data_IF_013706387361
#
_entry.id   IF_013706387361
#
_cell.length_a   1.000
_cell.length_b   1.000
_cell.length_c   1.000
_cell.angle_alpha   90.00
_cell.angle_beta   90.00
_cell.angle_gamma   90.00
#
_symmetry.space_group_name_H-M   'P 1'
#
loop_
_entity.id
_entity.type
_entity.pdbx_description
1 polymer ?
#
# COMPACT_ATOMS: atom_id res chain seq x y z
N UNK A 1 -20.98 -41.44 -18.66
CA UNK A 1 -19.81 -40.86 -18.43
C UNK A 1 -19.42 -39.43 -18.10
N UNK A 2 -19.58 -38.63 -17.24
CA UNK A 2 -19.68 -37.44 -17.14
C UNK A 2 -18.15 -36.82 -17.41
N UNK A 3 -18.40 -36.09 -18.58
CA UNK A 3 -17.05 -35.16 -18.63
C UNK A 3 -16.97 -34.24 -17.61
N UNK A 4 -15.39 -34.24 -16.97
CA UNK A 4 -14.90 -33.45 -15.94
C UNK A 4 -13.91 -32.84 -16.99
N UNK A 5 -14.47 -31.62 -17.15
CA UNK A 5 -13.54 -30.17 -17.51
C UNK A 5 -12.37 -30.08 -16.75
N UNK A 6 -11.34 -29.39 -17.45
CA UNK A 6 -10.15 -28.79 -17.19
C UNK A 6 -10.76 -27.72 -16.18
N UNK A 7 -9.63 -27.74 -14.87
CA UNK A 7 -9.88 -26.35 -13.99
C UNK A 7 -8.95 -25.41 -14.68
N UNK A 8 -9.56 -24.14 -15.44
CA UNK A 8 -9.69 -23.44 -16.12
C UNK A 8 -9.33 -21.74 -15.58
N UNK A 9 -7.71 -21.27 -15.47
CA UNK A 9 -6.92 -20.46 -14.97
C UNK A 9 -7.05 -19.33 -15.76
N UNK A 10 -7.45 -18.70 -16.23
CA UNK A 10 -7.44 -17.35 -17.02
C UNK A 10 -7.83 -15.84 -16.77
N UNK A 11 -7.50 -14.53 -17.56
CA UNK A 11 -8.21 -13.62 -17.44
C UNK A 11 -8.69 -13.42 -18.56
N UNK A 12 -9.82 -12.48 -18.74
CA UNK A 12 -10.18 -12.28 -19.79
C UNK A 12 -9.23 -11.64 -20.98
N UNK A 13 -8.38 -10.97 -20.40
CA UNK A 13 -7.11 -10.06 -20.95
C UNK A 13 -6.23 -11.25 -21.90
N UNK A 14 -6.52 -12.14 -21.42
CA UNK A 14 -4.80 -13.10 -21.95
C UNK A 14 -5.54 -13.76 -22.35
N UNK A 15 -7.24 -14.33 -22.20
CA UNK A 15 -7.66 -14.83 -23.41
C UNK A 15 -8.00 -14.57 -24.69
N UNK A 16 -8.57 -13.21 -25.08
CA UNK A 16 -8.43 -12.56 -26.12
C UNK A 16 -7.27 -12.42 -26.90
N UNK A 17 -5.66 -12.40 -26.56
CA UNK A 17 -4.45 -12.81 -26.70
C UNK A 17 -4.53 -13.88 -27.63
N UNK A 18 -5.10 -15.03 -27.37
CA UNK A 18 -5.24 -15.78 -27.50
C UNK A 18 -5.93 -16.34 -28.95
N UNK A 19 -7.61 -16.14 -28.97
CA UNK A 19 -7.90 -15.59 -29.90
C UNK A 19 -7.49 -15.74 -31.70
N UNK A 20 -6.73 -14.50 -31.56
CA UNK A 20 -5.63 -14.56 -32.57
C UNK A 20 -4.73 -15.69 -32.87
N UNK A 21 -3.78 -16.03 -31.90
CA UNK A 21 -3.22 -17.01 -31.89
C UNK A 21 -3.31 -18.40 -32.25
N UNK A 22 -4.76 -18.71 -32.10
CA UNK A 22 -5.44 -20.17 -32.55
C UNK A 22 -6.33 -20.05 -33.83
N UNK A 23 -6.05 -18.81 -34.66
CA UNK A 23 -7.00 -18.26 -36.03
C UNK A 23 -5.49 -18.75 -36.77
N UNK A 24 -4.49 -19.16 -36.91
CA UNK A 24 -3.82 -20.21 -37.49
C UNK A 24 -3.59 -21.56 -37.28
N UNK A 25 -3.46 -22.52 -38.37
CA UNK A 25 -3.60 -23.81 -38.42
C UNK A 25 -2.48 -24.42 -38.03
N UNK A 26 -2.71 -23.96 -35.85
CA UNK A 26 -1.42 -24.82 -35.22
C UNK A 26 -1.39 -26.61 -35.36
N UNK A 27 -2.43 -27.10 -35.64
CA UNK A 27 -2.47 -28.55 -35.85
C UNK A 27 -1.21 -29.01 -36.94
N UNK A 28 -0.84 -28.43 -38.19
CA UNK A 28 0.07 -28.40 -39.17
C UNK A 28 1.25 -28.33 -38.58
N UNK A 29 1.40 -28.03 -37.34
CA UNK A 29 2.95 -27.95 -36.80
C UNK A 29 3.29 -29.24 -35.78
N UNK A 30 2.24 -29.92 -35.64
CA UNK A 30 2.53 -31.28 -34.90
C UNK A 30 2.34 -32.27 -35.79
N UNK A 31 3.32 -33.70 -35.44
CA UNK A 31 2.94 -35.16 -36.10
C UNK A 31 2.14 -35.64 -35.70
N UNK A 32 1.51 -36.34 -37.17
CA UNK A 32 0.36 -36.96 -36.48
C UNK A 32 -0.20 -37.53 -35.51
N UNK A 33 0.90 -38.61 -35.03
CA UNK A 33 1.01 -39.60 -34.04
C UNK A 33 0.71 -38.47 -32.94
N UNK A 34 1.29 -37.58 -32.29
CA UNK A 34 0.66 -36.41 -31.33
C UNK A 34 -0.89 -35.52 -31.54
N UNK A 35 -1.30 -35.80 -32.71
CA UNK A 35 -2.12 -35.18 -33.02
C UNK A 35 -3.40 -36.21 -32.59
N UNK A 36 -2.72 -37.62 -33.17
CA UNK A 36 -4.01 -38.54 -32.74
C UNK A 36 -4.45 -38.94 -31.42
N UNK A 37 -3.02 -38.76 -30.85
CA UNK A 37 -3.09 -38.52 -28.92
C UNK A 37 -3.43 -37.95 -28.30
N UNK A 38 -3.30 -36.60 -28.61
CA UNK A 38 -3.59 -35.24 -27.82
C UNK A 38 -5.41 -35.21 -27.84
N UNK A 39 -5.65 -35.93 -29.20
CA UNK A 39 -7.58 -35.69 -29.29
C UNK A 39 -8.52 -36.84 -28.26
N UNK A 40 -6.89 -37.87 -28.35
CA UNK A 40 -7.67 -38.74 -27.30
C UNK A 40 -7.39 -38.88 -26.10
N UNK A 41 -6.73 -37.86 -25.39
CA UNK A 41 -6.71 -36.95 -24.01
C UNK A 41 -7.41 -36.21 -23.73
N UNK A 42 -7.79 -35.01 -24.67
CA UNK A 42 -8.77 -34.31 -24.91
C UNK A 42 -10.20 -34.93 -24.60
N UNK A 43 -10.51 -35.85 -25.58
CA UNK A 43 -12.15 -36.65 -25.51
C UNK A 43 -11.97 -37.71 -23.94
N UNK A 44 -11.15 -37.61 -23.43
CA UNK A 44 -11.05 -38.66 -22.23
C UNK A 44 -11.15 -37.76 -21.07
N UNK A 45 -11.07 -36.21 -21.03
CA UNK A 45 -10.79 -35.75 -20.20
C UNK A 45 -9.31 -35.47 -19.21
N UNK A 46 -8.55 -35.98 -19.87
CA UNK A 46 -7.16 -36.26 -19.31
C UNK A 46 -6.43 -35.01 -18.93
N UNK A 47 -6.84 -33.88 -19.51
CA UNK A 47 -6.49 -32.56 -19.02
C UNK A 47 -6.86 -31.92 -17.81
N UNK A 48 -6.31 -32.04 -16.81
CA UNK A 48 -6.98 -31.47 -15.05
C UNK A 48 -7.23 -30.14 -15.38
N UNK A 49 -6.33 -29.70 -15.99
CA UNK A 49 -5.94 -28.60 -15.65
C UNK A 49 -5.08 -27.68 -16.40
N UNK A 50 -5.86 -26.26 -16.97
CA UNK A 50 -5.27 -25.25 -18.02
C UNK A 50 -4.87 -24.07 -17.72
N UNK A 51 -3.87 -23.70 -17.30
CA UNK A 51 -3.49 -21.63 -17.27
C UNK A 51 -3.50 -21.31 -18.45
N UNK A 52 -3.76 -19.99 -18.59
CA UNK A 52 -3.56 -19.14 -19.60
C UNK A 52 -3.20 -17.92 -19.58
N UNK A 53 -1.80 -17.58 -19.71
CA UNK A 53 -1.33 -16.41 -19.43
C UNK A 53 -0.84 -15.41 -21.01
N UNK A 54 -0.84 -14.30 -21.06
CA UNK A 54 -0.99 -13.35 -22.21
C UNK A 54 0.52 -14.10 -23.09
N UNK A 55 0.81 -14.55 -22.60
CA UNK A 55 2.14 -14.58 -23.58
C UNK A 55 2.76 -16.67 -23.91
N UNK A 56 2.15 -16.91 -22.28
CA UNK A 56 2.16 -18.54 -22.42
C UNK A 56 0.84 -19.36 -21.88
N UNK A 57 0.70 -20.66 -22.24
CA UNK A 57 -0.08 -21.44 -21.55
C UNK A 57 0.58 -23.08 -21.06
N UNK A 58 -0.10 -23.00 -19.58
CA UNK A 58 0.30 -24.33 -18.67
C UNK A 58 -0.86 -25.57 -19.02
N UNK A 59 -0.73 -26.58 -19.64
CA UNK A 59 -1.35 -27.82 -19.61
C UNK A 59 -1.10 -28.80 -18.28
N UNK A 60 -1.92 -29.15 -17.31
CA UNK A 60 -1.98 -30.25 -16.64
C UNK A 60 -2.44 -31.41 -17.33
N UNK A 61 -2.11 -32.86 -17.22
CA UNK A 61 -2.10 -33.66 -17.47
C UNK A 61 -1.85 -34.86 -16.69
N UNK A 62 -3.05 -34.95 -16.21
CA UNK A 62 -3.37 -36.78 -15.07
C UNK A 62 -3.42 -38.19 -15.96
N UNK A 63 -2.58 -38.72 -15.58
CA UNK A 63 -2.11 -40.21 -15.93
C UNK A 63 -2.07 -41.04 -14.93
N UNK A 64 -3.02 -41.63 -14.39
CA UNK A 64 -3.17 -42.17 -12.48
C UNK A 64 -2.69 -41.74 -11.51
N UNK A 65 -1.34 -41.55 -11.14
CA UNK A 65 -0.90 -41.18 -10.38
C UNK A 65 -0.10 -40.02 -10.90
N UNK A 66 0.67 -39.70 -11.92
CA UNK A 66 1.39 -39.04 -12.19
C UNK A 66 0.51 -37.99 -13.30
N UNK A 67 1.71 -36.44 -12.44
CA UNK A 67 0.92 -35.36 -13.41
C UNK A 67 2.08 -34.99 -14.24
N UNK A 68 1.65 -34.47 -15.39
CA UNK A 68 2.94 -34.21 -16.48
C UNK A 68 2.18 -33.43 -16.97
N UNK A 69 3.27 -32.02 -17.45
CA UNK A 69 3.16 -30.94 -17.44
C UNK A 69 3.26 -30.54 -19.16
N UNK A 70 2.76 -29.60 -20.00
CA UNK A 70 3.02 -28.89 -21.17
C UNK A 70 2.87 -27.29 -21.18
N UNK A 71 4.08 -26.67 -21.61
CA UNK A 71 4.29 -25.50 -21.69
C UNK A 71 4.33 -25.27 -23.00
N UNK A 72 3.37 -24.20 -23.62
CA UNK A 72 3.10 -23.63 -24.20
C UNK A 72 3.68 -22.23 -24.41
N UNK A 73 5.00 -21.23 -25.08
CA UNK A 73 5.36 -20.20 -25.30
C UNK A 73 5.49 -19.49 -26.21
N UNK A 74 4.25 -18.66 -26.59
CA UNK A 74 4.52 -17.82 -27.78
C UNK A 74 4.99 -16.56 -28.53
N UNK A 75 5.81 -17.00 -29.15
CA UNK A 75 6.99 -15.46 -29.65
C UNK A 75 6.99 -15.57 -31.10
N UNK A 76 6.66 -14.21 -31.78
CA UNK A 76 6.85 -13.51 -32.64
C UNK A 76 6.20 -14.34 -33.65
N UNK A 77 5.16 -14.77 -33.57
CA UNK A 77 3.32 -15.62 -34.39
C UNK A 77 3.96 -17.24 -34.59
N UNK A 78 4.83 -17.61 -33.67
CA UNK A 78 5.23 -19.05 -33.68
C UNK A 78 4.90 -19.30 -31.73
N UNK A 79 5.25 -20.81 -31.94
CA UNK A 79 4.73 -21.12 -30.40
C UNK A 79 5.83 -22.50 -30.19
N UNK A 80 6.38 -22.26 -29.16
CA UNK A 80 7.65 -23.85 -28.46
C UNK A 80 6.86 -24.24 -27.51
N UNK A 81 7.27 -25.91 -27.31
CA UNK A 81 7.07 -26.37 -26.22
C UNK A 81 7.63 -27.10 -25.44
N UNK A 82 7.56 -26.54 -24.23
CA UNK A 82 8.39 -27.27 -23.41
C UNK A 82 7.64 -28.06 -22.24
N UNK A 83 8.43 -29.31 -22.16
CA UNK A 83 7.68 -30.62 -21.48
C UNK A 83 8.21 -30.85 -19.93
N UNK A 84 7.32 -31.19 -18.95
CA UNK A 84 8.02 -32.52 -18.22
C UNK A 84 8.35 -33.51 -18.42
N UNK A 85 8.10 -34.02 -19.56
CA UNK A 85 8.51 -35.48 -20.21
C UNK A 85 9.90 -35.41 -21.06
N UNK A 86 10.31 -36.49 -21.37
CA UNK A 86 11.38 -36.39 -22.27
C UNK A 86 10.68 -37.30 -23.43
N UNK A 87 9.57 -37.89 -23.41
CA UNK A 87 8.91 -38.25 -24.23
C UNK A 87 8.36 -36.80 -25.33
N UNK A 88 9.15 -36.03 -26.26
CA UNK A 88 8.44 -35.22 -27.02
C UNK A 88 7.13 -35.32 -28.12
N UNK A 89 6.65 -36.85 -28.12
CA UNK A 89 5.23 -36.98 -28.80
C UNK A 89 4.72 -37.10 -27.80
N UNK A 90 4.86 -37.49 -26.38
CA UNK A 90 3.59 -37.02 -25.90
C UNK A 90 3.58 -35.69 -24.92
N UNK A 91 5.04 -34.99 -24.47
CA UNK A 91 4.51 -33.48 -24.37
C UNK A 91 3.93 -32.68 -25.68
N UNK A 92 3.85 -33.11 -26.90
CA UNK A 92 3.13 -32.68 -27.93
C UNK A 92 1.88 -33.10 -27.79
N UNK A 93 1.59 -34.10 -27.96
CA UNK A 93 -0.07 -34.39 -27.29
C UNK A 93 -0.72 -33.65 -26.58
N UNK A 94 -0.07 -33.82 -24.97
CA UNK A 94 -0.56 -32.62 -24.18
C UNK A 94 -1.38 -31.33 -24.64
N UNK A 95 0.06 -30.97 -25.34
CA UNK A 95 -0.10 -29.46 -25.97
C UNK A 95 -1.54 -29.38 -27.03
N UNK A 96 -1.72 -30.52 -27.72
CA UNK A 96 -2.81 -30.56 -28.81
C UNK A 96 -4.09 -30.82 -28.25
N UNK A 97 -3.90 -31.10 -26.95
CA UNK A 97 -5.26 -31.37 -25.75
C UNK A 97 -5.52 -29.85 -25.50
N UNK A 98 -4.42 -29.68 -24.92
CA UNK A 98 -4.63 -28.21 -24.17
C UNK A 98 -5.08 -27.57 -25.42
N UNK A 99 -4.93 -26.90 -26.35
CA UNK A 99 -5.19 -26.22 -27.53
C UNK A 99 -6.59 -26.63 -27.96
N UNK A 100 -7.43 -27.94 -27.79
CA UNK A 100 -8.81 -28.15 -28.30
C UNK A 100 -9.56 -27.73 -26.99
N UNK A 101 -8.87 -27.30 -25.55
CA UNK A 101 -9.64 -26.66 -24.67
C UNK A 101 -9.36 -25.32 -24.80
N UNK A 102 -8.56 -24.82 -24.81
CA UNK A 102 -9.05 -23.40 -25.15
C UNK A 102 -9.63 -22.71 -26.19
N UNK A 103 -9.62 -23.41 -27.48
CA UNK A 103 -10.87 -23.33 -28.39
C UNK A 103 -11.99 -23.27 -27.92
N UNK A 104 -12.79 -24.52 -27.20
CA UNK A 104 -13.61 -24.77 -26.52
C UNK A 104 -13.68 -23.63 -25.66
N UNK A 105 -12.87 -22.97 -24.78
CA UNK A 105 -13.43 -21.91 -23.73
C UNK A 105 -13.40 -20.51 -24.38
N UNK A 106 -12.54 -20.88 -25.69
CA UNK A 106 -12.88 -19.05 -26.67
C UNK A 106 -14.32 -19.75 -27.35
N UNK A 107 -14.82 -20.32 -27.82
CA UNK A 107 -16.13 -20.80 -27.84
C UNK A 107 -17.51 -20.48 -27.12
N UNK A 108 -16.91 -20.88 -25.38
CA UNK A 108 -17.85 -20.77 -24.71
C UNK A 108 -18.35 -19.59 -24.09
N UNK A 109 -16.73 -18.55 -24.28
CA UNK A 109 -17.21 -17.35 -23.83
C UNK A 109 -17.60 -16.18 -24.29
N UNK A 110 -18.02 -16.33 -26.02
CA UNK A 110 -18.16 -15.42 -26.84
C UNK A 110 -17.88 -14.40 -27.01
N UNK A 111 -16.13 -14.01 -27.25
CA UNK A 111 -15.61 -12.81 -27.26
C UNK A 111 -15.86 -12.16 -28.78
N UNK A 112 -16.77 -12.51 -29.22
CA UNK A 112 -17.10 -11.56 -30.36
C UNK A 112 -17.61 -10.40 -29.99
N UNK A 113 -17.44 -9.50 -29.21
CA UNK A 113 -17.56 -8.22 -29.07
C UNK A 113 -16.93 -7.43 -28.79
N UNK A 114 -15.44 -7.33 -28.66
CA UNK A 114 -14.28 -7.30 -28.41
C UNK A 114 -13.43 -7.29 -29.64
N UNK A 115 -13.65 -6.66 -30.59
CA UNK A 115 -12.74 -6.99 -31.85
C UNK A 115 -11.99 -5.90 -32.14
N UNK A 116 -12.97 -4.57 -31.46
CA UNK A 116 -12.73 -3.13 -31.69
C UNK A 116 -11.34 -2.37 -31.33
N UNK A 117 -11.36 -2.59 -30.16
CA UNK A 117 -9.70 -2.04 -28.82
C UNK A 117 -8.49 -1.89 -29.03
N UNK A 118 -7.86 -3.10 -30.02
CA UNK A 118 -6.45 -3.33 -30.14
C UNK A 118 -5.63 -3.41 -31.40
N UNK A 119 -6.39 -2.01 -31.82
CA UNK A 119 -4.90 -1.44 -32.83
C UNK A 119 -4.87 -0.52 -32.68
N UNK A 120 -3.56 -0.34 -31.78
CA UNK A 120 -2.44 0.65 -31.88
C UNK A 120 -1.31 0.37 -30.92
N UNK A 121 -0.88 -0.52 -30.93
CA UNK A 121 1.15 -0.54 -30.97
C UNK A 121 1.62 -1.85 -31.30
N UNK A 122 1.79 -1.45 -32.51
CA UNK A 122 3.44 -2.33 -33.54
C UNK A 122 3.80 -1.56 -33.89
N UNK A 123 4.75 -0.62 -33.60
CA UNK A 123 5.98 -0.18 -34.32
C UNK A 123 6.88 -0.26 -33.62
N UNK A 124 8.38 -1.07 -33.56
CA UNK A 124 10.13 -1.04 -33.54
C UNK A 124 10.53 -2.07 -33.25
N UNK A 125 10.95 -2.44 -35.18
CA UNK A 125 11.73 -3.72 -35.29
C UNK A 125 13.21 -2.84 -34.92
N UNK A 126 13.92 -3.53 -34.16
CA UNK A 126 15.28 -3.45 -34.06
C UNK A 126 16.24 -4.64 -34.22
N UNK A 127 16.93 -4.89 -34.86
CA UNK A 127 17.45 -6.26 -35.02
C UNK A 127 18.73 -6.44 -34.30
N UNK A 128 18.69 -7.29 -33.56
CA UNK A 128 19.66 -8.41 -33.15
C UNK A 128 19.92 -9.63 -33.26
N UNK A 129 21.50 -10.04 -33.96
CA UNK A 129 21.81 -10.60 -34.61
C UNK A 129 22.03 -11.93 -33.24
N UNK A 130 21.61 -13.06 -33.05
CA UNK A 130 21.86 -14.08 -32.40
C UNK A 130 22.36 -15.76 -33.34
N UNK A 131 23.58 -15.28 -32.01
CA UNK A 131 24.44 -16.96 -32.83
C UNK A 131 23.82 -18.04 -32.15
N UNK A 132 24.50 -19.14 -33.07
CA UNK A 132 23.30 -20.24 -33.32
C UNK A 132 24.64 -21.07 -31.99
N UNK A 133 24.33 -21.57 -30.82
CA UNK A 133 24.82 -22.30 -30.10
C UNK A 133 24.21 -23.91 -30.29
N UNK A 134 25.46 -24.28 -31.21
CA UNK A 134 25.30 -25.53 -31.26
C UNK A 134 25.31 -26.63 -29.92
N UNK A 135 24.91 -27.71 -29.79
CA UNK A 135 24.50 -28.50 -28.28
C UNK A 135 25.46 -29.39 -28.51
N UNK A 136 26.28 -28.74 -27.64
CA UNK A 136 27.34 -29.67 -27.19
C UNK A 136 27.31 -30.90 -26.35
N UNK A 137 27.23 -31.83 -26.71
CA UNK A 137 26.79 -33.58 -25.91
C UNK A 137 28.07 -32.95 -25.11
N UNK A 138 28.09 -32.91 -23.49
CA UNK A 138 28.89 -33.28 -22.03
C UNK A 138 28.46 -32.99 -20.97
N UNK A 139 27.46 -33.03 -20.90
CA UNK A 139 26.92 -32.56 -19.59
C UNK A 139 28.27 -33.70 -18.23
N UNK A 140 28.60 -32.90 -17.14
CA UNK A 140 29.45 -33.43 -16.18
C UNK A 140 28.32 -33.71 -15.42
N UNK A 141 28.50 -35.12 -14.66
CA UNK A 141 27.47 -35.22 -13.72
C UNK A 141 27.87 -35.17 -12.59
N UNK A 142 26.44 -33.62 -12.43
CA UNK A 142 26.51 -32.56 -10.98
C UNK A 142 25.28 -33.85 -10.05
N UNK A 143 26.22 -33.58 -8.91
CA UNK A 143 24.86 -34.52 -7.69
C UNK A 143 23.70 -33.80 -7.83
N UNK A 144 22.66 -34.33 -7.26
CA UNK A 144 21.59 -33.93 -7.12
C UNK A 144 20.73 -32.51 -6.28
N UNK A 145 20.84 -31.29 -6.72
CA UNK A 145 20.40 -30.02 -6.07
C UNK A 145 19.60 -29.86 -5.24
N UNK A 146 19.07 -29.63 -3.74
CA UNK A 146 17.81 -29.59 -3.78
C UNK A 146 17.50 -27.72 -3.97
N UNK A 147 15.86 -27.44 -4.33
CA UNK A 147 15.69 -26.16 -4.22
C UNK A 147 15.24 -25.67 -2.88
N UNK A 148 15.64 -24.52 -3.03
CA UNK A 148 16.00 -23.66 -1.40
C UNK A 148 14.81 -22.17 -1.40
N UNK A 149 13.82 -22.23 -0.79
CA UNK A 149 13.34 -20.90 -0.73
C UNK A 149 13.17 -20.06 0.00
N UNK A 150 13.70 -18.92 -0.07
CA UNK A 150 13.68 -17.78 1.66
C UNK A 150 12.77 -16.92 1.06
N UNK A 151 11.54 -16.81 2.33
CA UNK A 151 10.71 -15.58 2.31
C UNK A 151 11.42 -14.76 3.10
N UNK A 152 11.08 -13.24 2.36
CA UNK A 152 11.77 -11.86 2.58
C UNK A 152 10.76 -11.21 2.80
N UNK A 153 10.39 -10.14 3.76
CA UNK A 153 9.59 -9.20 4.00
C UNK A 153 10.19 -7.65 3.47
N UNK A 154 8.92 -7.21 2.51
CA UNK A 154 9.77 -5.64 1.91
C UNK A 154 8.82 -4.57 1.59
N UNK A 155 8.95 -3.72 1.70
CA UNK A 155 7.92 -2.63 1.97
C UNK A 155 7.00 -2.54 0.28
N UNK A 156 7.54 -3.18 -0.47
CA UNK A 156 6.64 -3.93 -1.74
C UNK A 156 6.09 -4.91 -1.68
N UNK A 157 6.26 -5.74 -0.68
CA UNK A 157 5.41 -6.91 -0.46
C UNK A 157 6.06 -8.05 -0.22
N UNK A 158 5.61 -9.29 -0.06
CA UNK A 158 6.48 -10.71 1.02
C UNK A 158 6.89 -11.10 -0.68
N UNK A 159 8.29 -11.49 -0.60
CA UNK A 159 9.48 -12.18 -1.48
C UNK A 159 9.41 -13.03 -1.34
N UNK A 160 9.78 -14.20 -2.29
CA UNK A 160 9.90 -15.38 -2.37
C UNK A 160 11.59 -15.90 -3.06
N UNK A 161 12.86 -15.91 -2.67
CA UNK A 161 13.56 -15.76 -3.70
C UNK A 161 13.76 -17.24 -3.61
N UNK A 162 14.69 -17.87 -4.80
CA UNK A 162 15.03 -19.15 -4.97
C UNK A 162 16.04 -19.19 -5.21
N UNK A 163 16.63 -20.45 -4.73
CA UNK A 163 17.99 -20.86 -4.72
C UNK A 163 18.74 -22.14 -4.41
N UNK A 164 19.69 -22.52 -5.47
CA UNK A 164 19.93 -24.00 -5.74
C UNK A 164 20.91 -23.85 -4.46
N UNK A 165 20.69 -25.11 -3.49
CA UNK A 165 21.87 -25.56 -2.21
C UNK A 165 23.00 -26.41 -3.16
N UNK A 166 24.08 -26.14 -2.84
CA UNK A 166 25.02 -26.85 -3.67
C UNK A 166 25.86 -27.78 -2.09
N UNK A 167 25.99 -29.00 -2.27
CA UNK A 167 27.08 -29.76 -1.36
C UNK A 167 27.96 -29.64 -0.54
N UNK A 168 28.51 -28.54 -0.90
CA UNK A 168 29.58 -27.29 0.64
C UNK A 168 28.32 -26.37 0.94
N UNK A 169 27.50 -26.60 1.04
CA UNK A 169 25.93 -25.60 1.63
C UNK A 169 26.12 -24.19 1.09
N UNK A 170 26.73 -23.83 -0.05
CA UNK A 170 26.44 -22.89 -0.86
C UNK A 170 25.13 -22.42 -1.68
N UNK A 171 25.22 -21.37 -1.52
CA UNK A 171 23.31 -20.88 -2.35
C UNK A 171 23.95 -20.44 -3.80
N UNK A 172 23.39 -20.92 -4.76
CA UNK A 172 22.98 -20.25 -5.67
C UNK A 172 21.75 -19.58 -6.61
N UNK A 173 21.71 -18.40 -7.16
CA UNK A 173 20.55 -18.26 -7.50
C UNK A 173 19.87 -19.48 -8.57
N UNK A 174 18.76 -20.06 -8.50
CA UNK A 174 17.91 -20.61 -9.07
C UNK A 174 16.97 -19.88 -10.00
N UNK A 175 16.78 -18.84 -10.01
CA UNK A 175 16.32 -17.35 -11.26
C UNK A 175 17.37 -16.84 -11.44
N UNK A 176 17.32 -16.94 -13.21
CA UNK A 176 18.08 -15.60 -14.18
C UNK A 176 17.73 -14.40 -14.46
N UNK A 177 18.26 -13.73 -15.12
CA UNK A 177 17.64 -12.02 -15.62
C UNK A 177 17.29 -12.46 -16.94
N UNK A 178 16.46 -11.15 -17.08
CA UNK A 178 15.19 -11.18 -18.16
C UNK A 178 14.38 -12.14 -18.22
N UNK A 179 13.34 -11.69 -17.58
CA UNK A 179 11.89 -12.71 -17.47
C UNK A 179 11.71 -13.92 -16.63
N UNK A 180 12.95 -14.28 -16.19
CA UNK A 180 13.16 -15.20 -14.86
C UNK A 180 13.59 -16.50 -15.07
N UNK A 181 14.72 -16.74 -16.23
CA UNK A 181 15.07 -17.83 -17.00
C UNK A 181 15.47 -18.70 -16.33
N UNK A 182 14.80 -20.11 -16.23
CA UNK A 182 15.42 -21.29 -15.18
C UNK A 182 16.93 -21.58 -14.94
N UNK A 183 17.72 -21.26 -14.37
CA UNK A 183 19.29 -21.48 -14.55
C UNK A 183 19.28 -23.18 -14.13
N UNK A 184 18.40 -23.98 -14.95
CA UNK A 184 18.58 -25.74 -14.61
C UNK A 184 19.46 -26.00 -15.57
N UNK A 185 20.27 -27.02 -15.05
CA UNK A 185 21.17 -27.69 -15.54
C UNK A 185 20.43 -29.07 -15.98
N UNK A 186 19.56 -29.55 -15.14
CA UNK A 186 19.27 -30.59 -15.49
C UNK A 186 17.36 -30.83 -15.58
N UNK A 187 17.10 -31.39 -16.01
CA UNK A 187 15.26 -32.16 -16.17
C UNK A 187 14.86 -31.65 -15.05
N UNK A 188 15.35 -32.91 -13.74
CA UNK A 188 14.75 -33.05 -12.69
C UNK A 188 15.18 -31.30 -11.97
N UNK A 189 15.73 -30.59 -12.06
CA UNK A 189 16.12 -28.88 -11.76
C UNK A 189 14.83 -28.24 -12.85
N UNK A 190 14.54 -28.49 -13.93
CA UNK A 190 13.18 -27.92 -14.52
C UNK A 190 12.21 -28.00 -13.72
N UNK A 191 12.33 -29.34 -13.52
CA UNK A 191 10.60 -29.56 -13.02
C UNK A 191 10.51 -29.33 -11.73
N UNK A 192 11.27 -28.85 -11.13
CA UNK A 192 11.64 -28.18 -9.51
C UNK A 192 10.70 -26.50 -9.95
N UNK A 193 11.48 -26.00 -11.02
CA UNK A 193 11.50 -24.78 -10.99
C UNK A 193 9.91 -24.21 -11.77
N UNK A 194 9.52 -25.03 -12.71
CA UNK A 194 7.90 -25.07 -13.03
C UNK A 194 7.22 -25.01 -11.92
N UNK A 195 7.00 -26.51 -11.20
CA UNK A 195 6.63 -26.52 -10.34
C UNK A 195 6.18 -25.43 -9.24
N UNK A 196 7.48 -24.68 -8.76
CA UNK A 196 7.46 -23.77 -8.09
C UNK A 196 6.78 -22.11 -8.97
N UNK A 197 6.59 -22.43 -10.21
CA UNK A 197 6.08 -20.80 -10.76
C UNK A 197 4.55 -20.98 -11.18
N UNK A 198 4.09 -22.74 -10.92
CA UNK A 198 2.50 -23.02 -11.03
C UNK A 198 2.63 -22.29 -9.01
N UNK A 199 2.80 -22.70 -8.46
CA UNK A 199 2.73 -22.55 -7.31
C UNK A 199 2.60 -20.94 -6.80
N UNK A 200 3.76 -20.14 -7.04
CA UNK A 200 3.74 -18.94 -6.96
C UNK A 200 2.58 -18.40 -7.57
N UNK A 201 2.46 -18.68 -9.18
CA UNK A 201 0.75 -17.66 -9.60
C UNK A 201 0.27 -18.21 -8.34
N UNK A 202 -0.33 -19.71 -8.34
CA UNK A 202 -1.51 -19.84 -7.23
C UNK A 202 -1.93 -19.26 -6.54
N UNK A 203 -0.40 -18.71 -5.49
CA UNK A 203 -0.98 -18.34 -4.85
C UNK A 203 -0.46 -16.30 -4.97
N UNK A 204 -1.11 -15.97 -6.07
CA UNK A 204 -0.75 -14.38 -6.72
C UNK A 204 0.18 -13.82 -6.87
N UNK A 205 1.75 -14.60 -6.62
CA UNK A 205 2.61 -14.17 -6.82
C UNK A 205 3.23 -13.39 -8.15
N UNK A 206 3.79 -12.73 -8.23
CA UNK A 206 4.55 -11.49 -10.04
C UNK A 206 6.18 -11.80 -9.62
N UNK A 207 6.40 -12.18 -10.96
CA UNK A 207 8.12 -12.01 -10.87
C UNK A 207 8.52 -11.00 -10.56
N UNK A 208 9.64 -10.46 -9.93
CA UNK A 208 10.49 -9.55 -10.34
C UNK A 208 11.85 -9.52 -10.40
N UNK A 209 12.67 -8.66 -11.58
CA UNK A 209 13.54 -8.86 -11.79
C UNK A 209 14.62 -8.04 -10.79
N UNK A 210 14.20 -7.03 -10.04
CA UNK A 210 14.73 -6.48 -8.84
C UNK A 210 15.19 -7.41 -7.67
N UNK A 211 14.41 -8.01 -7.38
CA UNK A 211 14.54 -9.21 -6.19
C UNK A 211 14.86 -9.95 -7.00
N UNK A 212 15.24 -10.65 -7.97
CA UNK A 212 14.83 -11.85 -8.81
C UNK A 212 14.15 -12.97 -8.29
N UNK A 213 13.11 -12.71 -8.29
CA UNK A 213 12.29 -13.85 -7.08
C UNK A 213 10.98 -13.58 -7.52
N UNK A 214 9.79 -14.10 -6.92
CA UNK A 214 8.64 -13.66 -6.56
C UNK A 214 7.95 -12.66 -5.66
N UNK A 215 7.19 -11.89 -5.80
CA UNK A 215 6.49 -10.63 -5.28
C UNK A 215 5.01 -10.84 -5.34
N UNK A 216 4.47 -11.08 -3.47
CA UNK A 216 3.27 -11.09 -3.33
C UNK A 216 3.01 -9.43 -3.03
N UNK A 217 2.61 -8.72 -3.39
CA UNK A 217 2.02 -7.04 -3.72
C UNK A 217 0.73 -7.10 -2.99
N UNK A 218 -0.05 -7.84 -2.87
CA UNK A 218 -1.75 -7.96 -2.11
C UNK A 218 -1.54 -8.25 -0.64
N UNK A 219 -1.45 -7.29 0.14
CA UNK A 219 -1.11 -7.53 1.58
C UNK A 219 -2.31 -8.11 2.24
N UNK A 220 -3.30 -8.09 2.06
CA UNK A 220 -4.56 -8.58 2.17
C UNK A 220 -4.56 -10.42 2.27
N UNK A 221 -3.35 -10.77 1.14
CA UNK A 221 -3.53 -12.41 1.03
C UNK A 221 -2.39 -12.76 1.78
N UNK A 222 -1.14 -12.01 2.38
CA UNK A 222 0.32 -11.90 2.88
C UNK A 222 -0.19 -12.92 3.91
N UNK A 223 -0.67 -12.22 5.24
CA UNK A 223 -1.05 -13.39 6.40
C UNK A 223 -1.36 -14.83 6.37
N UNK A 224 -2.22 -14.85 5.25
CA UNK A 224 -3.37 -16.27 4.92
C UNK A 224 -2.00 -17.03 4.26
N UNK A 225 -1.09 -16.59 3.53
CA UNK A 225 -0.28 -17.22 2.78
C UNK A 225 0.58 -17.89 3.83
N UNK A 226 1.48 -16.83 4.44
CA UNK A 226 2.23 -17.18 5.19
C UNK A 226 1.98 -18.14 6.41
N UNK A 227 0.96 -18.60 7.08
CA UNK A 227 0.10 -18.58 8.17
C UNK A 227 -0.17 -20.13 7.46
N UNK A 228 -0.84 -20.61 6.21
CA UNK A 228 -1.66 -21.81 6.04
C UNK A 228 -0.70 -21.92 4.20
N UNK A 229 -0.53 -21.10 3.72
CA UNK A 229 -0.06 -21.88 2.16
C UNK A 229 1.37 -22.24 2.49
N UNK A 230 2.45 -21.18 2.98
CA UNK A 230 3.65 -21.51 2.89
C UNK A 230 4.27 -22.88 3.98
N UNK A 231 3.29 -22.85 4.88
CA UNK A 231 3.55 -24.24 5.43
C UNK A 231 3.59 -25.69 4.69
N UNK A 232 2.59 -25.84 3.68
CA UNK A 232 2.43 -26.98 2.81
C UNK A 232 3.48 -26.80 1.71
N UNK A 233 4.46 -26.03 1.63
CA UNK A 233 5.66 -25.97 -0.21
C UNK A 233 6.41 -26.53 1.11
N UNK A 234 6.99 -26.69 2.60
CA UNK A 234 7.94 -27.40 2.97
C UNK A 234 7.82 -29.33 2.61
N UNK A 235 7.33 -30.12 2.10
CA UNK A 235 6.42 -31.24 1.22
C UNK A 235 7.79 -31.17 0.40
N UNK A 236 7.22 -30.00 -0.20
CA UNK A 236 8.31 -30.25 -2.32
C UNK A 236 9.19 -29.29 -2.04
N UNK A 237 9.70 -28.18 -1.62
CA UNK A 237 10.90 -27.59 -1.40
C UNK A 237 11.58 -27.59 0.04
N UNK A 238 13.18 -27.71 -0.23
CA UNK A 238 13.54 -26.62 1.24
C UNK A 238 13.23 -25.47 1.33
N UNK A 239 13.15 -24.94 2.63
CA UNK A 239 12.06 -23.57 2.77
C UNK A 239 12.63 -22.92 4.32
N UNK A 240 13.15 -21.49 4.12
CA UNK A 240 13.70 -20.71 5.13
C UNK A 240 12.47 -19.31 5.02
N UNK A 241 12.46 -18.55 6.52
CA UNK A 241 11.52 -17.38 7.15
C UNK A 241 12.46 -16.56 7.52
N UNK A 242 13.31 -15.33 6.92
CA UNK A 242 13.53 -14.41 8.01
C UNK A 242 12.66 -13.79 8.96
N UNK A 243 13.65 -13.50 9.99
CA UNK A 243 13.04 -13.04 10.89
C UNK A 243 11.58 -11.98 10.65
N UNK A 244 11.79 -10.88 9.83
CA UNK A 244 11.21 -10.57 9.54
C UNK A 244 9.24 -10.62 8.96
N UNK A 245 9.42 -11.66 8.97
CA UNK A 245 8.36 -12.84 8.15
C UNK A 245 7.04 -12.81 9.64
N UNK A 246 7.82 -13.12 10.73
CA UNK A 246 7.38 -12.95 11.84
C UNK A 246 6.15 -12.57 12.17
N UNK A 247 6.96 -11.16 12.10
CA UNK A 247 5.81 -9.58 12.15
C UNK A 247 4.24 -9.73 10.93
N UNK A 248 4.19 -10.22 10.31
CA UNK A 248 3.47 -10.24 8.82
C UNK A 248 1.83 -11.21 9.78
N UNK A 249 2.46 -12.57 10.60
CA UNK A 249 1.61 -13.36 10.75
C UNK A 249 0.19 -12.85 11.74
N UNK A 250 0.60 -11.73 12.31
CA UNK A 250 -0.55 -11.38 12.82
C UNK A 250 -1.66 -10.61 12.39
N UNK A 251 -1.31 -10.57 11.11
CA UNK A 251 -2.15 -9.85 10.30
C UNK A 251 -2.22 -8.05 10.62
N UNK A 252 -3.34 -7.37 10.55
CA UNK A 252 -2.61 -6.08 10.25
C UNK A 252 -3.13 -5.79 11.38
N UNK A 253 -1.89 -4.97 11.59
CA UNK A 253 -1.98 -3.45 13.20
C UNK A 253 -1.87 -2.37 13.10
N UNK A 254 -2.87 -1.69 13.44
CA UNK A 254 -3.20 -0.46 13.66
C UNK A 254 -2.30 0.89 14.20
N UNK A 255 -1.80 1.95 14.10
CA UNK A 255 -1.07 2.38 14.58
C UNK A 255 -1.59 3.76 14.57
N UNK A 256 -1.47 4.42 15.84
CA UNK A 256 -1.89 6.31 16.59
C UNK A 256 -0.55 6.77 16.06
N UNK A 257 -1.51 7.60 15.50
CA UNK A 257 -0.30 9.46 15.48
C UNK A 257 -0.31 9.86 16.65
N UNK A 258 0.77 10.39 17.50
CA UNK A 258 0.95 10.82 18.47
C UNK A 258 1.87 12.07 17.69
N UNK A 259 1.62 13.24 18.45
CA UNK A 259 2.40 14.75 17.82
C UNK A 259 3.11 15.34 19.10
N UNK A 260 4.06 15.98 18.96
CA UNK A 260 4.78 16.45 19.39
C UNK A 260 5.24 18.12 19.20
N UNK A 261 4.55 18.72 20.04
CA UNK A 261 4.06 20.34 19.95
C UNK A 261 5.08 21.24 20.60
N UNK A 262 6.05 22.00 19.75
CA UNK A 262 6.95 22.98 20.63
C UNK A 262 6.80 23.68 20.08
N UNK A 263 7.59 25.37 20.31
CA UNK A 263 7.67 26.38 19.52
C UNK A 263 8.74 26.59 19.02
N UNK A 264 9.01 27.25 17.59
CA UNK A 264 10.62 27.55 17.28
C UNK A 264 10.90 28.90 18.14
N UNK A 265 12.16 29.29 17.46
CA UNK A 265 12.73 30.07 17.54
C UNK A 265 12.02 31.87 17.42
N UNK A 266 10.96 31.77 16.32
CA UNK A 266 10.04 32.81 16.05
C UNK A 266 9.15 33.17 17.01
N UNK A 267 8.75 31.65 17.47
CA UNK A 267 7.48 32.00 18.55
C UNK A 267 6.08 31.08 17.65
N UNK A 268 6.73 30.81 16.56
CA UNK A 268 5.33 30.05 16.04
C UNK A 268 5.59 27.99 16.21
N UNK A 269 4.32 27.67 16.34
CA UNK A 269 4.19 26.39 16.27
C UNK A 269 4.95 25.42 15.43
N UNK A 270 5.69 24.55 15.59
CA UNK A 270 6.39 23.30 15.21
C UNK A 270 6.01 22.17 15.95
N UNK A 271 5.15 21.45 14.63
CA UNK A 271 4.95 19.98 15.07
C UNK A 271 5.37 19.01 14.41
N UNK A 272 5.98 18.32 15.44
CA UNK A 272 6.56 16.92 14.77
C UNK A 272 5.51 15.78 15.05
N UNK A 273 5.25 15.27 13.91
CA UNK A 273 4.29 13.51 14.04
C UNK A 273 5.73 12.62 14.40
N UNK A 274 5.25 11.95 15.45
CA UNK A 274 5.79 10.71 16.34
C UNK A 274 4.44 10.04 16.30
N UNK A 275 5.03 8.74 15.55
CA UNK A 275 4.49 7.31 15.28
C UNK A 275 4.51 6.14 16.37
N UNK A 276 3.34 6.46 17.99
CA UNK A 276 3.71 5.48 18.47
C UNK A 276 3.17 3.65 18.15
N UNK A 277 4.40 3.17 18.46
CA UNK A 277 4.22 1.91 17.97
C UNK A 277 4.04 1.07 19.16
N UNK A 278 4.20 1.82 20.26
CA UNK A 278 3.95 1.55 21.79
C UNK A 278 5.67 0.96 22.46
N UNK A 279 6.64 0.56 20.95
CA UNK A 279 7.82 0.08 21.70
C UNK A 279 9.08 1.14 20.63
N UNK A 280 8.56 1.61 19.70
CA UNK A 280 10.07 1.92 18.91
C UNK A 280 9.56 3.88 17.92
N UNK A 281 10.37 4.39 18.15
CA UNK A 281 9.81 5.73 17.51
C UNK A 281 10.41 5.12 15.75
N UNK A 282 9.80 5.50 15.08
CA UNK A 282 9.78 5.26 13.74
C UNK A 282 11.27 6.27 12.59
N UNK A 283 11.18 5.27 11.99
CA UNK A 283 12.80 6.50 11.02
C UNK A 283 11.66 7.31 10.18
N UNK A 284 12.38 8.22 9.46
CA UNK A 284 11.94 9.36 8.12
C UNK A 284 11.79 8.76 7.24
N UNK A 285 12.26 7.11 7.04
CA UNK A 285 11.53 6.16 5.93
C UNK A 285 9.96 5.97 5.71
N UNK A 286 10.39 4.65 6.98
CA UNK A 286 8.66 4.37 7.58
C UNK A 286 7.71 5.48 7.66
N UNK A 287 8.12 6.58 8.35
CA UNK A 287 7.11 8.06 8.21
C UNK A 287 6.69 7.91 6.93
N UNK A 288 7.53 8.31 6.16
CA UNK A 288 7.45 8.75 4.75
C UNK A 288 6.22 7.79 3.99
N UNK A 289 6.64 6.02 3.91
CA UNK A 289 5.97 5.19 3.18
C UNK A 289 4.65 5.49 3.61
N UNK A 290 4.16 5.81 5.54
CA UNK A 290 3.39 5.59 5.76
C UNK A 290 2.17 7.21 5.67
N UNK A 291 3.31 8.26 5.80
CA UNK A 291 2.18 9.09 5.41
C UNK A 291 2.23 9.57 4.12
N UNK A 292 2.74 8.99 3.22
CA UNK A 292 2.64 9.27 1.69
C UNK A 292 1.17 7.71 1.11
N UNK A 293 1.01 6.76 2.01
CA UNK A 293 0.16 5.86 2.07
C UNK A 293 -1.12 6.04 2.77
N UNK A 294 -1.45 7.36 3.31
CA UNK A 294 -2.55 7.61 4.27
C UNK A 294 -3.72 6.83 4.58
N UNK A 295 -4.07 6.35 3.23
CA UNK A 295 -5.77 5.46 3.35
C UNK A 295 -5.20 4.03 2.79
N UNK A 296 -4.14 3.60 3.09
CA UNK A 296 -3.96 2.15 2.44
C UNK A 296 -2.96 1.30 3.15
N UNK A 297 -3.23 0.55 3.44
CA UNK A 297 -2.39 -0.46 4.64
C UNK A 297 -1.28 -0.57 3.78
N UNK A 298 0.25 -0.26 4.72
CA UNK A 298 1.51 -0.98 4.24
C UNK A 298 2.23 -1.79 5.04
N UNK A 299 3.29 -2.01 3.75
CA UNK A 299 4.54 -2.89 4.76
C UNK A 299 5.40 -2.63 4.89
N UNK A 300 5.84 -3.12 6.54
CA UNK A 300 6.86 -2.47 7.41
C UNK A 300 7.76 -3.66 7.74
N UNK A 301 8.67 -4.26 7.22
CA UNK A 301 9.49 -4.70 7.37
C UNK A 301 9.23 -5.62 9.07
N UNK A 302 10.09 -4.54 10.10
CA UNK A 302 10.09 -4.36 11.50
C UNK A 302 8.27 -4.38 11.95
N UNK A 303 7.58 -3.39 11.29
CA UNK A 303 6.50 -4.13 12.15
C UNK A 303 4.99 -4.96 11.83
N UNK A 304 5.39 -5.34 10.59
CA UNK A 304 4.34 -6.18 9.96
C UNK A 304 3.63 -5.24 8.77
N UNK A 305 2.05 -5.54 8.91
CA UNK A 305 0.85 -5.03 7.99
C UNK A 305 0.49 -4.08 8.45
N UNK A 306 0.65 -2.80 8.20
CA UNK A 306 0.16 -1.75 9.34
C UNK A 306 -0.26 -0.44 8.62
N UNK A 307 -1.68 0.06 9.31
CA UNK A 307 -2.84 0.94 8.54
C UNK A 307 -2.85 1.74 9.90
N UNK A 308 -2.83 3.50 9.73
CA UNK A 308 -2.78 4.20 10.57
C UNK A 308 -4.71 4.49 11.07
N UNK A 309 -4.94 4.78 11.99
CA UNK A 309 -6.31 4.75 12.42
C UNK A 309 -6.85 5.76 12.07
N UNK A 310 -8.20 5.44 12.39
CA UNK A 310 -8.97 6.81 11.78
C UNK A 310 -8.84 7.88 12.53
N UNK A 311 -8.89 7.70 13.18
CA UNK A 311 -8.83 9.61 14.29
C UNK A 311 -6.97 9.93 14.12
N UNK A 312 -6.25 8.88 13.36
CA UNK A 312 -4.97 9.89 13.05
C UNK A 312 -4.79 10.39 11.32
N UNK A 313 -5.74 9.68 10.82
CA UNK A 313 -6.15 9.71 9.31
C UNK A 313 -7.02 11.09 9.35
N UNK A 314 -8.46 11.34 10.65
CA UNK A 314 -8.86 12.69 10.46
C UNK A 314 -7.93 13.85 10.93
N UNK A 315 -7.00 13.73 11.88
CA UNK A 315 -6.18 14.54 12.31
C UNK A 315 -5.22 14.89 11.17
N UNK A 316 -4.55 14.22 10.55
CA UNK A 316 -3.71 14.12 9.18
C UNK A 316 -4.26 15.01 8.20
N UNK A 317 -5.64 14.94 7.95
CA UNK A 317 -6.89 15.62 6.98
C UNK A 317 -7.02 17.42 7.48
N UNK A 318 -6.70 17.20 9.10
CA UNK A 318 -7.44 18.83 9.30
C UNK A 318 -5.84 19.73 9.52
N UNK A 319 -4.60 18.96 9.69
CA UNK A 319 -3.35 19.32 9.47
C UNK A 319 -3.30 19.87 8.22
N UNK A 320 -3.45 19.06 6.80
CA UNK A 320 -3.37 19.54 5.92
C UNK A 320 -4.53 20.90 5.23
N UNK A 321 -5.75 20.36 5.58
CA UNK A 321 -6.57 21.45 5.40
C UNK A 321 -5.72 22.63 6.24
N UNK A 322 -5.49 23.24 7.38
CA UNK A 322 -4.26 23.89 8.08
C UNK A 322 -3.40 24.69 7.12
N UNK A 323 -2.62 23.87 7.01
CA UNK A 323 -1.13 23.95 6.49
C UNK A 323 -1.47 25.01 5.11
N UNK A 324 -1.23 26.61 4.94
CA UNK A 324 -1.59 27.12 3.98
C UNK A 324 0.06 27.30 3.15
N UNK A 325 -0.04 27.01 2.16
CA UNK A 325 1.25 26.46 1.59
C UNK A 325 2.33 28.42 1.41
N UNK A 326 1.83 29.38 2.24
CA UNK A 326 2.58 30.23 1.95
C UNK A 326 2.64 30.90 3.39
N UNK A 327 1.81 30.42 4.79
CA UNK A 327 1.64 31.27 5.79
C UNK A 327 2.83 31.37 6.47
N UNK A 328 2.64 32.02 7.23
CA UNK A 328 4.77 32.85 8.28
C UNK A 328 4.31 31.50 9.48
N UNK A 329 4.09 30.26 9.04
CA UNK A 329 3.96 29.08 10.53
C UNK A 329 2.66 29.37 11.37
N UNK A 330 2.26 28.87 12.12
CA UNK A 330 1.30 28.28 13.03
C UNK A 330 1.32 29.42 14.02
N UNK A 331 0.10 29.96 14.77
CA UNK A 331 0.27 30.45 16.28
C UNK A 331 -0.37 29.60 17.60
N UNK A 332 0.11 29.54 18.18
CA UNK A 332 0.38 29.01 19.43
C UNK A 332 -1.34 28.35 19.78
N UNK A 333 -2.24 28.82 19.50
CA UNK A 333 -3.56 28.88 19.97
C UNK A 333 -3.91 27.81 18.71
N UNK A 334 -3.63 28.10 17.80
CA UNK A 334 -4.03 26.98 16.58
C UNK A 334 -4.26 25.74 16.88
N UNK A 335 -2.84 25.32 17.70
CA UNK A 335 -3.24 23.82 18.86
C UNK A 335 -4.15 23.50 18.87
N UNK A 336 -5.44 23.89 19.31
CA UNK A 336 -6.53 23.65 19.77
C UNK A 336 -7.70 23.44 18.54
N UNK A 337 -7.34 24.12 17.48
CA UNK A 337 -7.97 23.73 16.13
C UNK A 337 -7.79 22.12 15.81
N UNK A 338 -6.46 21.45 16.06
CA UNK A 338 -6.07 20.25 15.41
C UNK A 338 -6.88 19.43 16.61
N UNK A 339 -6.87 19.74 17.46
CA UNK A 339 -7.76 18.57 18.71
C UNK A 339 -9.18 19.21 19.76
N UNK A 340 -9.73 19.00 18.68
CA UNK A 340 -11.23 19.64 19.26
C UNK A 340 -11.64 18.37 19.87
N UNK A 341 -11.31 16.69 19.48
CA UNK A 341 -11.70 15.95 20.59
C UNK A 341 -11.20 15.29 21.58
N UNK A 342 -10.08 15.44 21.70
CA UNK A 342 -9.24 15.01 22.76
C UNK A 342 -8.67 13.63 22.28
N UNK A 343 -9.09 12.95 21.22
CA UNK A 343 -8.64 11.58 20.36
C UNK A 343 -7.28 11.05 19.77
N UNK A 344 -6.36 12.51 19.88
CA UNK A 344 -4.79 12.45 19.26
C UNK A 344 -3.80 12.62 20.45
N UNK A 345 -2.95 11.63 20.55
CA UNK A 345 -2.44 12.26 21.81
C UNK A 345 -0.94 13.64 21.18
N UNK A 346 -0.83 14.73 21.87
CA UNK A 346 -0.32 15.70 21.44
C UNK A 346 0.50 16.03 23.08
N UNK A 347 1.71 15.48 23.03
CA UNK A 347 2.91 16.21 23.87
C UNK A 347 3.38 17.40 23.38
N UNK A 348 3.00 18.10 24.73
CA UNK A 348 3.25 19.66 24.41
C UNK A 348 4.39 19.98 25.34
N UNK A 349 5.09 20.27 24.99
CA UNK A 349 6.66 20.10 25.80
C UNK A 349 7.60 21.64 25.80
N UNK A 350 8.30 22.04 26.77
CA UNK A 350 9.07 23.22 26.71
C UNK A 350 8.41 25.02 27.33
N UNK A 351 8.52 25.24 26.03
CA UNK A 351 7.80 27.20 26.29
C UNK A 351 6.37 26.98 26.10
N UNK A 352 5.66 25.99 24.98
CA UNK A 352 4.20 25.85 24.36
C UNK A 352 3.55 25.04 25.91
N UNK A 353 4.53 24.62 26.56
CA UNK A 353 3.48 24.10 27.92
C UNK A 353 3.65 25.07 28.86
N UNK A 354 4.17 25.90 28.82
CA UNK A 354 4.44 26.95 30.20
C UNK A 354 3.18 28.23 29.42
N UNK A 355 3.25 27.94 28.14
CA UNK A 355 1.82 28.88 27.39
C UNK A 355 0.91 28.67 27.79
N UNK A 356 0.68 27.23 27.83
CA UNK A 356 -0.23 26.77 27.69
C UNK A 356 -0.60 27.06 29.28
N UNK A 357 -0.32 26.54 30.53
CA UNK A 357 -0.48 26.64 31.54
C UNK A 357 -0.44 27.88 32.13
N UNK A 358 0.34 28.57 31.60
CA UNK A 358 -0.60 30.49 31.27
C UNK A 358 -2.06 30.56 31.37
N UNK A 359 -2.28 30.19 30.06
CA UNK A 359 -3.35 30.60 29.50
C UNK A 359 -4.98 30.02 30.28
N UNK A 360 -4.64 28.88 31.16
CA UNK A 360 -5.17 28.11 31.62
C UNK A 360 -5.13 28.12 33.25
N UNK A 361 -3.75 28.78 33.48
CA UNK A 361 -4.18 29.35 34.98
C UNK A 361 -4.69 30.47 35.06
N UNK A 362 -5.70 30.37 36.52
CA UNK A 362 -6.11 31.66 37.31
C UNK A 362 -4.86 32.34 37.82
N UNK A 363 -4.31 33.23 37.01
CA UNK A 363 -3.76 34.30 37.70
C UNK A 363 -4.21 35.63 37.98
N UNK A 364 -4.09 36.00 39.23
CA UNK A 364 -4.33 36.67 40.65
C UNK A 364 -3.66 38.01 40.31
N UNK A 365 -3.69 38.52 38.59
CA UNK A 365 -3.19 39.44 38.32
C UNK A 365 -4.04 40.77 39.14
N UNK A 366 -3.38 41.70 39.55
CA UNK A 366 -4.22 43.21 39.60
C UNK A 366 -4.67 43.67 38.34
N UNK A 367 -6.04 43.58 38.72
CA UNK A 367 -6.65 43.90 37.26
C UNK A 367 -7.22 45.20 37.23
N UNK A 368 -6.49 46.24 36.35
CA UNK A 368 -6.93 47.39 35.97
C UNK A 368 -7.68 47.75 35.58
N UNK A 369 -9.15 46.25 35.53
CA UNK A 369 -10.23 46.61 35.50
C UNK A 369 -11.03 47.46 36.01
N UNK A 370 -12.69 47.60 35.31
CA UNK A 370 -13.14 48.91 35.96
C UNK A 370 -13.95 48.12 37.26
N UNK A 371 -13.84 48.61 38.32
CA UNK A 371 -14.56 48.74 39.98
C UNK A 371 -16.03 48.04 39.83
N UNK A 372 -16.69 48.83 39.02
CA UNK A 372 -17.96 49.04 38.49
C UNK A 372 -18.67 47.35 38.05
N UNK A 373 -17.89 46.72 38.05
CA UNK A 373 -17.70 44.96 36.94
C UNK A 373 -18.75 44.01 38.41
N UNK A 374 -19.64 43.32 38.02
CA UNK A 374 -20.11 42.42 39.01
C UNK A 374 -19.07 41.08 39.02
N UNK A 375 -19.04 40.39 39.89
CA UNK A 375 -18.32 39.19 40.30
C UNK A 375 -18.16 38.34 38.81
N UNK A 376 -19.24 38.00 38.33
CA UNK A 376 -19.25 37.55 36.72
C UNK A 376 -18.39 37.90 35.98
N UNK A 377 -18.87 39.58 35.85
CA UNK A 377 -18.54 40.47 34.76
C UNK A 377 -16.88 40.73 34.88
N UNK A 378 -16.32 40.40 35.74
CA UNK A 378 -14.92 40.28 36.47
C UNK A 378 -14.21 39.49 36.08
N UNK A 379 -14.79 38.12 36.13
CA UNK A 379 -14.67 36.67 35.57
C UNK A 379 -14.13 36.40 33.92
N UNK A 380 -15.42 37.17 33.43
CA UNK A 380 -15.45 36.89 31.89
C UNK A 380 -14.57 38.00 31.44
N UNK A 381 -14.10 39.22 32.61
CA UNK A 381 -13.33 40.24 31.32
C UNK A 381 -11.89 39.59 32.29
N UNK A 382 -11.62 39.13 32.95
CA UNK A 382 -10.35 38.68 33.57
C UNK A 382 -9.89 37.44 32.17
N UNK A 383 -10.59 36.42 32.21
CA UNK A 383 -10.45 35.45 31.17
C UNK A 383 -10.56 36.39 30.16
N UNK A 384 -10.88 37.17 29.75
CA UNK A 384 -10.72 37.47 28.03
C UNK A 384 -9.34 38.24 27.88
N UNK A 385 -9.28 38.88 28.83
CA UNK A 385 -7.45 39.42 28.99
C UNK A 385 -6.64 39.01 29.13
N UNK A 386 -6.45 37.49 29.99
CA UNK A 386 -6.12 36.57 29.76
C UNK A 386 -5.53 36.09 28.49
N UNK A 387 -6.41 35.63 27.76
CA UNK A 387 -6.87 35.34 26.28
C UNK A 387 -5.84 35.80 25.38
N UNK A 388 -5.85 37.51 25.29
CA UNK A 388 -5.27 38.43 24.35
C UNK A 388 -4.10 38.74 24.68
N UNK A 389 -3.72 38.67 26.48
CA UNK A 389 -2.58 38.27 26.11
C UNK A 389 -1.19 37.60 25.84
N UNK A 390 -2.40 36.16 25.90
CA UNK A 390 -1.47 35.11 25.27
C UNK A 390 -1.92 35.02 23.75
N UNK A 391 -2.39 36.15 23.14
CA UNK A 391 -2.58 35.73 21.60
C UNK A 391 -3.58 35.21 21.18
N UNK A 392 -4.38 34.91 22.35
CA UNK A 392 -5.47 34.44 21.28
C UNK A 392 -6.86 35.31 20.98
N UNK A 393 -7.62 34.87 20.25
CA UNK A 393 -9.02 34.91 20.38
C UNK A 393 -10.35 34.95 21.72
N UNK A 394 -10.82 35.75 21.79
CA UNK A 394 -11.87 35.67 22.58
C UNK A 394 -13.46 35.38 21.74
N UNK A 395 -14.11 34.52 22.07
CA UNK A 395 -15.32 34.77 21.91
C UNK A 395 -16.27 34.60 23.26
N UNK A 396 -17.32 35.81 23.18
CA UNK A 396 -18.05 36.31 24.67
C UNK A 396 -19.40 35.70 25.04
N UNK A 397 -19.80 34.70 24.63
CA UNK A 397 -21.25 34.45 24.22
C UNK A 397 -22.24 34.36 25.68
N UNK A 398 -21.69 35.37 26.56
CA UNK A 398 -22.54 35.25 27.68
C UNK A 398 -24.00 35.59 27.10
N UNK A 399 -25.09 35.25 27.91
CA UNK A 399 -26.66 35.31 27.97
C UNK A 399 -26.73 36.96 27.50
N UNK A 400 -27.62 37.46 26.74
CA UNK A 400 -28.41 39.14 26.70
C UNK A 400 -28.87 39.34 27.97
N UNK A 401 -28.42 40.67 28.20
CA UNK A 401 -28.78 41.40 29.33
C UNK A 401 -27.87 41.22 30.66
N UNK A 402 -26.67 40.06 30.53
CA UNK A 402 -25.24 40.46 31.76
C UNK A 402 -24.23 41.24 31.45
N UNK A 403 -24.96 42.24 30.54
CA UNK A 403 -24.01 43.79 30.24
C UNK A 403 -22.55 43.22 29.85
N UNK A 404 -22.38 42.46 28.79
CA UNK A 404 -21.22 42.38 27.91
C UNK A 404 -20.14 43.29 27.16
N UNK A 405 -21.39 44.81 27.04
CA UNK A 405 -20.82 45.97 26.59
C UNK A 405 -19.79 46.54 27.96
N UNK A 406 -20.11 46.25 29.16
CA UNK A 406 -19.31 47.15 30.32
C UNK A 406 -18.13 46.14 30.39
N UNK A 407 -18.31 44.78 30.19
CA UNK A 407 -16.85 43.85 30.38
C UNK A 407 -15.95 43.86 28.84
N UNK A 408 -16.40 44.56 27.68
CA UNK A 408 -15.64 44.65 26.67
C UNK A 408 -15.01 46.31 26.98
N UNK A 409 -15.44 46.92 27.54
CA UNK A 409 -15.02 48.74 27.73
C UNK A 409 -14.36 48.67 29.13
N UNK A 410 -14.05 47.62 29.25
CA UNK A 410 -13.22 47.22 30.99
C UNK A 410 -11.51 46.82 30.05
N UNK A 411 -11.85 46.16 28.96
CA UNK A 411 -10.70 45.58 28.18
C UNK A 411 -9.83 46.76 27.45
N UNK A 412 -10.96 47.45 26.73
CA UNK A 412 -10.12 48.53 25.89
C UNK A 412 -9.76 49.43 26.51
N UNK A 413 -10.35 50.18 28.14
CA UNK A 413 -9.38 50.67 28.32
C UNK A 413 -7.81 50.27 29.09
N UNK A 414 -7.54 49.13 29.84
CA UNK A 414 -6.87 48.74 29.96
C UNK A 414 -5.90 48.01 28.67
N UNK A 415 -6.60 47.93 27.12
CA UNK A 415 -5.46 48.31 26.24
C UNK A 415 -4.79 49.66 25.12
N UNK A 416 -6.16 50.24 25.74
CA UNK A 416 -5.84 51.97 25.37
C UNK A 416 -4.73 52.78 26.61
N UNK A 417 -4.32 52.00 27.76
CA UNK A 417 -3.23 52.13 28.94
C UNK A 417 -1.89 51.89 28.57
N UNK A 418 -2.11 50.68 27.85
CA UNK A 418 -1.14 50.25 27.28
C UNK A 418 -0.60 50.49 25.91
N UNK A 419 -0.99 52.00 25.54
CA UNK A 419 -1.04 52.29 23.82
C UNK A 419 -1.42 51.69 22.82
N UNK A 420 -2.02 50.63 22.69
CA UNK A 420 -2.95 50.24 21.87
C UNK A 420 -4.34 50.76 21.48
N UNK A 421 -4.71 50.49 20.37
CA UNK A 421 -5.76 50.85 19.80
C UNK A 421 -7.11 50.00 19.67
N UNK A 422 -7.83 50.36 19.81
CA UNK A 422 -9.41 50.05 19.49
C UNK A 422 -10.41 50.11 18.04
N UNK A 423 -11.43 48.93 18.10
CA UNK A 423 -12.09 49.36 16.94
C UNK A 423 -13.46 48.68 17.18
N UNK A 424 -14.31 49.23 17.29
CA UNK A 424 -15.52 48.79 17.75
C UNK A 424 -15.96 48.60 16.46
N UNK A 425 -17.10 47.58 16.15
CA UNK A 425 -17.44 46.82 14.80
C UNK A 425 -19.13 46.69 15.51
N UNK A 426 -20.29 47.13 14.95
CA UNK A 426 -21.77 47.13 15.92
C UNK A 426 -22.22 47.25 14.52
N UNK A 427 -23.83 47.06 15.02
CA UNK A 427 -24.98 47.95 14.21
C UNK A 427 -25.08 49.28 14.41
N UNK A 428 -25.72 49.99 12.89
CA UNK A 428 -25.61 51.39 13.21
C UNK A 428 -27.09 51.63 14.60
N UNK A 429 -27.73 51.25 14.87
CA UNK A 429 -28.99 51.24 15.99
C UNK A 429 -28.34 51.05 17.34
N UNK A 430 -26.84 50.39 17.48
CA UNK A 430 -26.51 50.84 18.93
C UNK A 430 -25.26 51.60 18.59
N UNK A 431 -24.80 52.24 18.08
CA UNK A 431 -23.80 52.88 18.06
C UNK A 431 -23.94 54.07 19.49
N UNK A 432 -25.12 54.98 19.31
CA UNK A 432 -25.34 55.75 20.63
C UNK A 432 -25.22 54.88 21.85
N UNK A 433 -26.06 53.78 21.82
CA UNK A 433 -25.83 53.34 23.35
C UNK A 433 -24.21 52.92 23.57
N UNK A 434 -23.48 52.45 22.55
CA UNK A 434 -21.86 52.20 22.99
C UNK A 434 -21.48 53.87 23.35
N UNK A 435 -21.52 55.09 22.94
CA UNK A 435 -21.57 56.37 23.33
C UNK A 435 -21.70 56.67 24.65
N UNK A 436 -22.86 56.24 24.55
CA UNK A 436 -23.58 56.82 26.37
C UNK A 436 -22.93 55.83 27.27
N UNK A 437 -22.52 54.34 27.14
CA UNK A 437 -21.74 53.63 28.19
C UNK A 437 -20.40 53.88 28.15
N UNK A 438 -19.45 54.04 26.85
CA UNK A 438 -18.09 54.91 27.29
C UNK A 438 -18.37 56.07 28.56
N UNK A 439 -19.28 57.51 27.75
CA UNK A 439 -19.44 58.27 28.06
C UNK A 439 -19.61 58.30 30.10
N UNK A 440 -20.56 56.81 30.48
CA UNK A 440 -20.63 56.72 31.67
C UNK A 440 -19.83 55.98 32.48
N UNK A 441 -18.92 55.20 31.99
CA UNK A 441 -17.93 53.97 32.54
C UNK A 441 -16.32 54.60 32.59
N UNK A 442 -16.03 55.33 31.65
CA UNK A 442 -14.77 55.48 31.64
C UNK A 442 -14.86 56.88 30.30
N UNK A 443 -15.52 58.06 31.47
CA UNK A 443 -15.36 59.33 30.54
C UNK A 443 -14.12 60.39 30.41
N UNK A 444 -13.26 59.74 30.61
CA UNK A 444 -11.34 60.20 30.36
C UNK A 444 -11.38 59.63 28.93
N UNK A 445 -11.78 58.91 28.14
CA UNK A 445 -11.58 58.07 26.86
C UNK A 445 -11.87 58.84 25.91
N UNK A 446 -11.47 59.47 25.01
CA UNK A 446 -12.40 59.77 23.98
C UNK A 446 -12.01 59.59 22.79
#
# INVERSE_FOLDING_TARGET
MQWKGANRIYSKHSLQRWVHRLDDRWEDRFQQGALTRGRKLYKKGSISEISIGDEDAIMTCKLGKAENYSVVDWEQGAFAIRSSSSDTEFADAIAVAGFLEIEELIADEDLSIISEELVEDEKNDEEVEFDKVTLDSKAPKVGRRMLHLVLDTHFEGLICEAYWLLEDGSRKPALGGSKGAPRAETVEERERLITLAARARKSHFTYSEQFNGYVLKHLQQIPFFVSKVWPTWKGSFSTEERDNVANIREGFTELTLNAKATLNSEGTLDVKWVLNTGQMDLSDEMARVLLGRRDVPALIPELGIVKLSQASRDLMKRWDELEEPDAAGFEPYQLFSLFPDGKANVEVEGELQKWRDGLLGADEEESTLLECLRPYQREGAQWMSRLLNHGCHCLLADEMGLGKTVQVISLIKEALASGKKALIVCPASVVPVWVSEFEKFVPELK
#
